data_IF_605432446901
#
_entry.id   IF_605432446901
#
_cell.length_a   1.000
_cell.length_b   1.000
_cell.length_c   1.000
_cell.angle_alpha   90.00
_cell.angle_beta   90.00
_cell.angle_gamma   90.00
#
_symmetry.space_group_name_H-M   'P 1'
#
loop_
_entity.id
_entity.type
_entity.pdbx_description
1 polymer ?
#
# COMPACT_ATOMS: atom_id res chain seq x y z
N UNK A 1 -37.80 -27.94 -0.72
CA UNK A 1 -38.14 -27.21 0.23
C UNK A 1 -37.54 -25.68 0.54
N UNK A 2 -37.68 -24.58 0.36
CA UNK A 2 -37.52 -23.60 0.01
C UNK A 2 -36.50 -23.09 1.53
N UNK A 3 -35.49 -23.27 1.55
CA UNK A 3 -35.12 -22.43 2.49
C UNK A 3 -34.57 -20.77 2.95
N UNK A 4 -34.99 -20.21 4.01
CA UNK A 4 -35.14 -18.72 3.91
C UNK A 4 -33.45 -18.51 3.68
N UNK A 5 -33.38 -17.42 3.14
CA UNK A 5 -32.05 -16.98 2.61
C UNK A 5 -31.06 -16.82 4.48
N UNK A 6 -31.71 -16.74 5.16
CA UNK A 6 -30.07 -16.75 6.16
C UNK A 6 -29.77 -17.74 6.87
N UNK A 7 -30.42 -18.79 6.55
CA UNK A 7 -29.88 -20.23 6.77
C UNK A 7 -29.10 -21.08 5.94
N UNK A 8 -28.64 -20.17 5.13
CA UNK A 8 -27.49 -20.69 4.48
C UNK A 8 -26.23 -19.78 5.26
N UNK A 9 -26.61 -18.84 5.84
CA UNK A 9 -25.26 -18.22 6.20
C UNK A 9 -24.38 -18.87 7.39
N UNK A 10 -25.28 -20.05 8.18
CA UNK A 10 -24.86 -20.69 9.02
C UNK A 10 -24.87 -22.26 7.99
N UNK A 11 -24.67 -22.60 7.33
CA UNK A 11 -24.33 -23.65 6.63
C UNK A 11 -22.72 -23.92 6.54
N UNK A 12 -22.27 -24.59 6.42
CA UNK A 12 -20.86 -25.11 5.98
C UNK A 12 -20.88 -24.94 4.89
N UNK A 13 -19.36 -23.92 4.83
CA UNK A 13 -19.16 -23.91 3.27
C UNK A 13 -18.12 -24.51 2.66
N UNK A 14 -18.66 -25.63 1.67
CA UNK A 14 -18.31 -26.58 1.06
C UNK A 14 -18.83 -27.03 -0.47
N UNK A 15 -18.34 -27.65 -1.20
CA UNK A 15 -18.76 -27.85 -2.21
C UNK A 15 -19.54 -28.75 -2.35
N UNK A 16 -20.77 -29.60 -1.40
CA UNK A 16 -21.88 -29.60 -1.58
C UNK A 16 -23.09 -28.78 -0.71
N UNK A 17 -22.79 -27.92 0.02
CA UNK A 17 -23.94 -27.21 -0.19
C UNK A 17 -23.75 -25.76 -0.63
N UNK A 18 -22.64 -25.61 -1.04
CA UNK A 18 -22.18 -24.19 -2.25
C UNK A 18 -21.26 -24.39 -3.50
N UNK A 19 -22.26 -25.82 -4.09
CA UNK A 19 -21.07 -25.56 -5.43
C UNK A 19 -20.98 -25.09 -6.36
N UNK A 20 -21.77 -23.93 -6.52
CA UNK A 20 -21.59 -22.42 -7.58
C UNK A 20 -20.54 -21.77 -7.06
N UNK A 21 -20.62 -21.52 -5.54
CA UNK A 21 -19.89 -20.66 -4.62
C UNK A 21 -18.40 -21.08 -4.09
N UNK A 22 -18.41 -22.25 -4.01
CA UNK A 22 -17.05 -22.91 -3.53
C UNK A 22 -15.85 -22.73 -4.19
N UNK A 23 -16.03 -23.28 -5.64
CA UNK A 23 -14.72 -22.66 -6.18
C UNK A 23 -14.57 -21.61 -6.44
N UNK A 24 -15.21 -20.62 -6.92
CA UNK A 24 -15.38 -19.76 -7.42
C UNK A 24 -14.83 -18.23 -6.53
N UNK A 25 -14.97 -18.49 -5.54
CA UNK A 25 -14.42 -18.28 -4.31
C UNK A 25 -13.12 -17.81 -3.67
N UNK A 26 -12.62 -19.36 -3.24
CA UNK A 26 -11.01 -19.33 -3.60
C UNK A 26 -10.40 -19.04 -4.58
N UNK A 27 -10.79 -18.86 -5.80
CA UNK A 27 -10.10 -19.31 -7.43
C UNK A 27 -10.16 -17.76 -7.24
N UNK A 28 -11.04 -17.03 -7.03
CA UNK A 28 -10.82 -15.36 -7.24
C UNK A 28 -10.13 -14.96 -5.87
N UNK A 29 -10.28 -15.69 -4.73
CA UNK A 29 -9.39 -14.92 -3.91
C UNK A 29 -7.26 -15.22 -4.36
N UNK A 30 -7.48 -16.36 -5.08
CA UNK A 30 -6.06 -16.85 -5.72
C UNK A 30 -5.55 -15.66 -6.92
N UNK A 31 -7.00 -15.76 -7.29
CA UNK A 31 -6.35 -14.49 -8.93
C UNK A 31 -5.93 -13.24 -8.07
N UNK A 32 -6.89 -12.60 -6.94
CA UNK A 32 -6.50 -11.29 -6.80
C UNK A 32 -5.22 -11.14 -6.18
N UNK A 33 -4.66 -12.29 -5.23
CA UNK A 33 -3.65 -12.76 -4.39
C UNK A 33 -2.92 -12.41 -6.04
N UNK A 34 -2.56 -13.29 -6.68
CA UNK A 34 -1.59 -13.01 -8.24
C UNK A 34 -1.48 -11.90 -8.72
N UNK A 35 -2.58 -10.53 -9.01
CA UNK A 35 -2.71 -9.81 -9.46
C UNK A 35 -1.79 -8.32 -8.20
N UNK A 36 -1.83 -8.58 -7.04
CA UNK A 36 -1.46 -8.09 -5.93
C UNK A 36 -0.10 -8.55 -6.07
N UNK A 37 0.24 -9.56 -6.32
CA UNK A 37 1.52 -9.88 -6.37
C UNK A 37 2.21 -9.46 -7.76
N UNK A 38 1.93 -9.41 -8.74
CA UNK A 38 2.28 -8.83 -9.79
C UNK A 38 2.66 -7.25 -9.90
N UNK A 39 1.05 -6.36 -8.95
CA UNK A 39 1.47 -5.19 -8.85
C UNK A 39 2.32 -4.84 -8.21
N UNK A 40 2.68 -5.41 -7.27
CA UNK A 40 3.47 -5.16 -6.23
C UNK A 40 4.74 -5.15 -6.76
N UNK A 41 5.61 -6.39 -7.11
CA UNK A 41 6.87 -6.36 -7.87
C UNK A 41 6.92 -5.09 -9.26
N UNK A 42 5.85 -5.16 -9.95
CA UNK A 42 5.91 -3.74 -10.69
C UNK A 42 6.34 -2.81 -10.25
N UNK A 43 5.53 -2.20 -9.43
CA UNK A 43 5.14 -1.09 -8.50
C UNK A 43 6.19 -0.51 -7.78
N UNK A 44 6.64 -1.53 -6.98
CA UNK A 44 7.90 -1.63 -6.03
C UNK A 44 9.15 -1.13 -6.89
N UNK A 45 9.07 -2.18 -7.69
CA UNK A 45 10.79 -1.37 -8.97
C UNK A 45 10.59 -0.23 -9.63
N UNK A 46 9.19 0.34 -10.09
CA UNK A 46 8.68 1.29 -10.29
C UNK A 46 9.08 2.71 -9.73
N UNK A 47 8.25 2.73 -8.67
CA UNK A 47 8.68 3.31 -7.10
C UNK A 47 9.77 3.09 -6.47
N UNK A 48 10.58 2.75 -6.39
CA UNK A 48 11.60 2.29 -5.37
C UNK A 48 12.56 3.61 -4.96
N UNK A 49 12.14 5.13 -5.41
CA UNK A 49 12.88 6.04 -5.43
C UNK A 49 11.57 6.81 -4.06
N UNK A 50 10.52 6.63 -4.03
CA UNK A 50 9.42 6.84 -3.66
C UNK A 50 8.93 6.16 -2.26
N UNK A 51 9.30 6.23 -0.85
CA UNK A 51 9.64 5.01 0.21
C UNK A 51 7.50 5.03 0.46
N UNK A 52 6.62 6.15 0.05
CA UNK A 52 5.46 6.62 0.79
C UNK A 52 4.44 5.81 -0.07
N UNK A 53 4.99 5.60 -1.59
CA UNK A 53 4.57 5.11 -2.50
C UNK A 53 4.85 3.63 -2.26
N UNK A 54 6.04 2.84 -1.96
CA UNK A 54 6.16 1.28 -1.59
C UNK A 54 5.86 1.25 -0.53
N UNK A 55 5.71 1.67 0.44
CA UNK A 55 5.10 1.28 1.69
C UNK A 55 3.15 1.28 1.71
N UNK A 56 2.82 1.54 0.47
CA UNK A 56 1.49 1.78 0.22
C UNK A 56 1.05 0.10 -0.49
N UNK A 57 2.55 -0.10 -1.64
CA UNK A 57 1.61 -1.05 -2.12
C UNK A 57 2.61 -2.58 -1.39
N UNK A 58 2.97 -2.44 -0.23
CA UNK A 58 3.61 -3.33 0.72
C UNK A 58 2.04 -3.23 1.71
N UNK A 59 1.71 -2.53 2.33
CA UNK A 59 0.14 -2.91 3.08
C UNK A 59 -0.60 -3.25 2.06
N UNK A 60 -1.06 -3.08 0.90
CA UNK A 60 -2.10 -3.80 -0.29
C UNK A 60 -1.71 -4.92 -0.07
N UNK A 61 -0.55 -5.40 -0.38
CA UNK A 61 -0.07 -6.87 -0.52
C UNK A 61 0.05 -7.77 0.88
N UNK A 62 0.52 -7.47 1.76
CA UNK A 62 -0.06 -7.72 2.77
C UNK A 62 -1.14 -8.48 3.56
N UNK A 63 -2.55 -7.24 3.20
CA UNK A 63 -3.64 -7.26 3.39
C UNK A 63 -4.67 -8.17 2.21
N UNK A 64 -4.14 -8.42 1.21
CA UNK A 64 -4.18 -9.01 0.17
C UNK A 64 -3.97 -10.91 0.37
N UNK A 65 -2.59 -10.70 0.78
CA UNK A 65 -2.18 -12.46 1.66
C UNK A 65 -2.63 -12.69 2.46
N UNK A 66 -3.40 -11.77 3.86
CA UNK A 66 -3.86 -11.89 4.44
C UNK A 66 -5.14 -12.59 4.25
N UNK A 67 -5.76 -11.72 3.97
CA UNK A 67 -7.21 -12.22 3.03
C UNK A 67 -7.33 -13.21 2.08
N UNK A 68 -6.07 -13.65 1.37
CA UNK A 68 -6.50 -15.01 0.60
C UNK A 68 -6.04 -16.00 1.80
N UNK A 69 -5.13 -16.47 2.76
CA UNK A 69 -4.78 -16.90 3.70
C UNK A 69 -5.93 -17.51 4.92
N UNK A 70 -6.67 -16.33 5.03
CA UNK A 70 -7.78 -16.24 5.74
C UNK A 70 -8.84 -17.13 4.90
N UNK A 71 -9.25 -16.66 3.74
CA UNK A 71 -10.12 -17.57 2.79
C UNK A 71 -9.62 -19.19 3.00
N UNK A 72 -8.37 -19.48 2.28
CA UNK A 72 -7.97 -20.92 2.21
C UNK A 72 -8.39 -21.32 3.52
N UNK A 73 -8.08 -20.83 4.79
CA UNK A 73 -7.52 -21.87 5.51
C UNK A 73 -9.34 -22.15 6.27
N UNK A 74 -10.37 -21.03 5.78
CA UNK A 74 -12.07 -21.04 6.12
C UNK A 74 -12.57 -22.36 5.53
N UNK A 75 -12.25 -22.22 3.63
CA UNK A 75 -12.25 -23.02 3.09
C UNK A 75 -12.03 -24.46 3.15
N UNK A 76 -10.28 -24.88 3.71
CA UNK A 76 -10.08 -26.07 4.42
C UNK A 76 -10.72 -26.78 5.64
N UNK A 77 -10.86 -25.62 6.64
CA UNK A 77 -11.54 -26.37 8.05
C UNK A 77 -13.10 -26.30 7.90
N UNK A 78 -14.00 -26.16 6.83
CA UNK A 78 -15.18 -26.23 6.73
C UNK A 78 -16.00 -25.28 7.29
N UNK A 79 -15.75 -23.67 7.65
CA UNK A 79 -16.12 -22.94 8.19
C UNK A 79 -17.92 -22.59 8.16
N UNK A 80 -18.26 -22.27 8.87
CA UNK A 80 -19.53 -21.70 8.25
C UNK A 80 -19.45 -19.99 7.41
N UNK A 81 -20.49 -20.60 6.59
CA UNK A 81 -20.80 -19.19 5.56
C UNK A 81 -20.41 -17.77 5.46
N UNK A 82 -20.75 -17.47 7.03
CA UNK A 82 -21.20 -15.92 7.47
C UNK A 82 -19.56 -15.57 7.77
N UNK A 83 -18.37 -16.28 8.74
CA UNK A 83 -16.99 -16.39 7.99
C UNK A 83 -16.39 -16.13 6.84
N UNK A 84 -17.11 -16.70 6.44
CA UNK A 84 -16.08 -15.95 4.74
C UNK A 84 -16.73 -15.18 4.58
N UNK A 85 -18.09 -15.11 4.23
CA UNK A 85 -18.47 -14.00 4.48
C UNK A 85 -17.97 -12.39 4.59
N UNK A 86 -17.49 -12.79 5.97
CA UNK A 86 -16.89 -11.49 6.72
C UNK A 86 -15.55 -11.04 6.68
N UNK A 87 -14.55 -12.28 6.46
CA UNK A 87 -13.92 -12.33 6.22
C UNK A 87 -13.21 -11.46 4.56
N UNK A 88 -14.26 -11.84 3.48
CA UNK A 88 -14.48 -11.58 2.18
C UNK A 88 -14.50 -9.32 2.74
N UNK A 89 -15.52 -9.77 2.79
CA UNK A 89 -16.11 -7.86 2.94
C UNK A 89 -14.82 -7.25 4.05
N UNK A 90 -14.52 -7.70 5.15
CA UNK A 90 -13.66 -6.84 5.09
C UNK A 90 -12.42 -7.04 4.81
N UNK A 91 -11.56 -7.96 4.19
CA UNK A 91 -10.57 -8.21 3.51
C UNK A 91 -10.81 -7.12 2.47
N UNK A 92 -11.96 -6.79 1.72
CA UNK A 92 -11.86 -5.90 0.56
C UNK A 92 -11.95 -4.66 0.92
N UNK A 93 -13.16 -3.98 2.19
CA UNK A 93 -13.09 -2.91 2.81
C UNK A 93 -11.69 -2.65 3.12
N UNK A 94 -10.77 -3.10 3.82
CA UNK A 94 -9.82 -2.90 4.70
C UNK A 94 -8.59 -2.34 3.21
N UNK A 95 -8.70 -3.05 1.87
CA UNK A 95 -7.97 -2.78 0.69
C UNK A 95 -8.93 -1.55 0.24
N UNK A 96 -9.95 -1.27 -0.18
CA UNK A 96 -10.68 -0.06 0.25
C UNK A 96 -10.23 1.13 0.19
N UNK A 97 -10.04 0.55 1.84
CA UNK A 97 -10.29 1.92 2.89
C UNK A 97 -8.20 2.36 2.54
N UNK A 98 -7.55 1.42 2.79
CA UNK A 98 -5.75 1.27 2.87
C UNK A 98 -5.52 2.44 1.27
N UNK A 99 -6.19 1.76 0.61
CA UNK A 99 -6.19 2.97 -0.66
C UNK A 99 -7.07 4.20 -0.98
N UNK A 100 -7.36 4.65 -0.54
CA UNK A 100 -8.93 5.67 -0.74
C UNK A 100 -8.49 6.65 0.64
N UNK A 101 -8.76 6.17 1.56
CA UNK A 101 -8.86 6.73 3.19
C UNK A 101 -7.23 7.14 4.06
N UNK A 102 -6.45 5.90 4.08
CA UNK A 102 -5.14 5.61 4.70
C UNK A 102 -4.41 6.23 4.25
N UNK A 103 -3.68 6.57 2.97
CA UNK A 103 -3.00 6.99 1.92
C UNK A 103 -2.73 8.07 1.53
N UNK A 104 -3.51 8.18 0.94
CA UNK A 104 -3.62 10.02 0.26
C UNK A 104 -3.45 10.66 1.32
N UNK A 105 -3.77 11.05 2.64
CA UNK A 105 -3.31 11.79 3.46
C UNK A 105 -1.62 12.07 3.39
N UNK A 106 -1.03 10.43 3.34
CA UNK A 106 1.01 10.47 3.31
C UNK A 106 1.47 10.88 2.19
N UNK A 107 0.40 10.72 1.14
CA UNK A 107 0.98 11.08 -0.28
C UNK A 107 0.98 12.47 -0.16
N UNK A 108 0.24 12.89 0.18
CA UNK A 108 0.49 14.89 -0.12
C UNK A 108 1.55 14.83 0.35
N UNK A 109 1.88 14.75 1.89
CA UNK A 109 2.87 14.95 2.95
C UNK A 109 4.06 14.82 2.01
N UNK A 110 4.21 13.78 1.43
CA UNK A 110 5.06 13.10 0.72
C UNK A 110 5.22 14.75 -0.84
N UNK A 111 4.54 13.98 -1.42
CA UNK A 111 4.74 15.70 -2.34
C UNK A 111 4.87 17.09 -2.22
N UNK A 112 4.77 17.17 -1.21
CA UNK A 112 4.64 18.50 -0.90
C UNK A 112 6.48 18.46 -0.40
N UNK A 113 6.87 17.37 0.02
CA UNK A 113 8.06 17.43 0.71
C UNK A 113 9.00 17.62 -0.80
N UNK A 114 8.83 16.99 -1.52
CA UNK A 114 9.52 16.54 -2.91
C UNK A 114 9.37 17.61 -3.56
N UNK A 115 8.41 18.72 -3.51
CA UNK A 115 7.89 20.09 -3.93
C UNK A 115 8.55 21.06 -3.23
N UNK A 116 9.13 21.08 -1.62
CA UNK A 116 9.72 22.12 -1.48
C UNK A 116 11.57 21.88 -1.57
N UNK A 117 11.66 20.30 -1.67
CA UNK A 117 13.47 19.82 -2.09
C UNK A 117 13.87 20.70 -3.54
N UNK A 118 12.44 20.46 -4.02
CA UNK A 118 12.94 21.33 -5.75
C UNK A 118 13.00 22.50 -5.46
N UNK A 119 12.18 23.29 -4.63
CA UNK A 119 12.52 24.45 -5.11
C UNK A 119 13.72 25.35 -4.61
N UNK A 120 14.16 24.64 -3.29
CA UNK A 120 15.90 24.96 -2.79
C UNK A 120 16.58 24.35 -3.52
N UNK A 121 16.37 23.21 -4.26
CA UNK A 121 17.48 22.95 -5.30
C UNK A 121 17.56 24.07 -6.12
N UNK A 122 16.55 24.28 -7.31
CA UNK A 122 16.55 25.58 -8.40
C UNK A 122 16.86 26.84 -7.84
N UNK A 123 16.71 27.25 -6.10
CA UNK A 123 17.26 28.26 -5.48
C UNK A 123 18.30 28.67 -5.29
N UNK A 124 18.95 27.35 -4.92
CA UNK A 124 20.97 27.20 -5.20
C UNK A 124 21.38 27.19 -6.17
N UNK A 125 20.78 27.16 -7.28
CA UNK A 125 21.62 26.94 -8.65
C UNK A 125 21.18 28.37 -9.24
N UNK A 126 19.96 29.14 -9.11
CA UNK A 126 19.73 30.08 -9.31
C UNK A 126 20.32 31.75 -9.36
N UNK A 127 21.07 31.56 -7.43
CA UNK A 127 21.61 31.92 -7.16
C UNK A 127 23.59 31.77 -7.12
N UNK A 128 23.90 33.14 -8.36
CA UNK A 128 25.42 32.58 -8.65
C UNK A 128 26.61 32.99 -7.51
N UNK A 129 26.30 33.92 -6.68
CA UNK A 129 26.50 34.27 -5.51
C UNK A 129 26.79 33.46 -4.57
N UNK A 130 26.02 32.18 -4.53
CA UNK A 130 26.02 31.09 -3.01
C UNK A 130 26.60 30.06 -3.96
N UNK A 131 27.52 29.86 -5.09
CA UNK A 131 27.66 29.01 -5.52
C UNK A 131 29.84 29.16 -5.74
N UNK A 132 30.12 30.50 -5.38
CA UNK A 132 31.16 31.48 -5.72
C UNK A 132 31.72 31.40 -3.87
N UNK A 133 32.19 30.24 -3.70
CA UNK A 133 33.31 30.24 -2.63
C UNK A 133 34.06 31.23 -2.94
N UNK A 134 33.65 32.52 -2.20
CA UNK A 134 34.75 33.87 -1.64
C UNK A 134 35.54 33.11 -0.81
N UNK A 135 36.86 33.07 -2.06
CA UNK A 135 37.70 32.39 -2.29
C UNK A 135 38.87 33.29 -0.93
N UNK A 136 38.96 33.42 0.12
CA UNK A 136 39.55 33.62 0.97
C UNK A 136 39.35 35.14 1.29
N UNK A 137 38.80 35.98 1.32
CA UNK A 137 39.25 37.61 1.55
C UNK A 137 40.03 37.45 2.97
N UNK A 138 41.13 38.35 2.15
CA UNK A 138 42.56 38.92 2.67
C UNK A 138 42.67 38.73 4.34
N UNK A 139 43.35 37.75 4.75
CA UNK A 139 44.01 37.58 6.49
C UNK A 139 43.96 39.37 6.30
N UNK A 140 43.69 40.22 7.23
CA UNK A 140 43.90 41.56 7.36
C UNK A 140 44.74 41.34 8.23
N UNK A 141 45.97 41.22 7.99
CA UNK A 141 47.03 41.47 8.93
C UNK A 141 47.49 42.50 9.78
N UNK A 142 46.58 42.31 11.13
CA UNK A 142 47.04 43.33 12.13
C UNK A 142 47.92 43.97 12.44
N UNK A 143 48.11 44.75 11.66
CA UNK A 143 49.63 45.77 11.45
C UNK A 143 49.48 46.33 12.92
N UNK A 144 50.32 45.64 13.97
CA UNK A 144 50.87 46.08 15.22
C UNK A 144 51.33 47.58 14.95
N UNK A 145 50.85 48.23 14.89
CA UNK A 145 51.74 49.70 15.23
C UNK A 145 52.77 49.76 16.87
N UNK A 146 53.41 50.31 17.10
CA UNK A 146 54.42 50.22 18.04
C UNK A 146 54.08 51.16 18.80
#
# INVERSE_FOLDING_TARGET
MNRPPWDYLFSSFNSVNFPDLFHPTWIAATILLVVLAVLYNVRTRALHRHPAYVDLWEWMWWTGLITFSMVVIEALFVFDFVLVLLTEVIGLATLVWIRFVRFPPLLRMHEQRLARERYYTKQKFSDPEATIRCRGGRRQQRRRRR
#
